data_IF_087990497826
#
_entry.id   IF_087990497826
#
_cell.length_a   1.000
_cell.length_b   1.000
_cell.length_c   1.000
_cell.angle_alpha   90.00
_cell.angle_beta   90.00
_cell.angle_gamma   90.00
#
_symmetry.space_group_name_H-M   'P 1'
#
loop_
_entity.id
_entity.type
_entity.pdbx_description
1 polymer ?
#
# COMPACT_ATOMS: atom_id res chain seq x y z
N UNK A 1 -14.96 4.38 24.36
CA UNK A 1 -15.13 3.45 23.62
C UNK A 1 -14.40 3.29 22.47
N UNK A 2 -13.91 2.11 21.77
CA UNK A 2 -13.34 1.85 21.12
C UNK A 2 -13.49 2.15 19.98
N UNK A 3 -12.97 3.11 18.77
CA UNK A 3 -13.25 3.92 17.62
C UNK A 3 -13.80 2.76 16.71
N UNK A 4 -12.79 1.48 16.15
CA UNK A 4 -12.88 0.57 15.19
C UNK A 4 -13.86 -0.44 16.23
N UNK A 5 -14.85 -1.21 15.55
CA UNK A 5 -15.91 -2.34 15.69
C UNK A 5 -15.33 -3.32 15.02
N UNK A 6 -15.71 -4.72 16.21
CA UNK A 6 -15.19 -5.82 15.54
C UNK A 6 -16.09 -5.91 14.35
N UNK A 7 -17.07 -5.79 14.03
CA UNK A 7 -18.11 -5.87 13.20
C UNK A 7 -18.27 -5.78 11.81
N UNK A 8 -16.99 -4.57 12.08
CA UNK A 8 -16.51 -3.79 10.89
C UNK A 8 -15.14 -4.20 9.76
N UNK A 9 -14.52 -5.50 10.61
CA UNK A 9 -13.66 -6.32 10.16
C UNK A 9 -14.42 -6.64 9.36
N UNK A 10 -13.63 -6.45 8.14
CA UNK A 10 -13.69 -7.34 6.89
C UNK A 10 -12.65 -7.69 6.47
N UNK A 11 -13.14 -9.16 5.63
CA UNK A 11 -11.75 -9.79 5.25
C UNK A 11 -11.59 -9.90 3.45
N UNK A 12 -10.87 -10.04 2.55
CA UNK A 12 -10.73 -10.72 1.22
C UNK A 12 -9.96 -11.66 1.11
N UNK A 13 -10.33 -12.96 0.15
CA UNK A 13 -9.37 -13.62 -0.39
C UNK A 13 -8.70 -13.19 -1.98
N UNK A 14 -8.31 -12.17 -2.34
CA UNK A 14 -7.88 -12.03 -3.38
C UNK A 14 -6.29 -12.01 -3.23
N UNK A 15 -5.93 -12.85 -4.54
CA UNK A 15 -4.21 -13.21 -4.41
C UNK A 15 -3.88 -11.36 -5.45
N UNK A 16 -2.71 -10.94 -5.41
CA UNK A 16 -2.11 -9.87 -5.75
C UNK A 16 -1.56 -10.41 -7.00
N UNK A 17 -1.49 -9.71 -8.73
CA UNK A 17 -0.98 -10.17 -9.45
C UNK A 17 -0.70 -8.57 -10.38
N UNK A 18 0.22 -9.01 -11.61
CA UNK A 18 0.76 -7.84 -12.49
C UNK A 18 0.76 -8.80 -13.71
N UNK A 19 0.00 -8.16 -14.95
CA UNK A 19 -0.36 -8.38 -15.99
C UNK A 19 -0.30 -7.05 -16.99
N UNK A 20 0.22 -7.10 -17.77
CA UNK A 20 0.37 -6.23 -19.03
C UNK A 20 0.67 -4.62 -18.17
N UNK A 21 1.63 -4.44 -17.49
CA UNK A 21 1.87 -3.47 -16.75
C UNK A 21 0.24 -3.18 -15.34
N UNK A 22 -0.74 -3.57 -15.52
CA UNK A 22 -1.67 -3.46 -14.87
C UNK A 22 -1.92 -3.98 -13.41
N UNK A 23 -2.05 -3.48 -12.27
CA UNK A 23 -1.69 -4.40 -11.11
C UNK A 23 -3.01 -4.95 -11.00
N UNK A 24 -3.54 -6.33 -10.46
CA UNK A 24 -5.10 -6.90 -10.79
C UNK A 24 -5.14 -7.61 -9.15
N UNK A 25 -6.43 -7.83 -8.28
CA UNK A 25 -6.67 -8.50 -7.53
C UNK A 25 -7.04 -9.84 -7.93
N UNK A 26 -7.04 -10.99 -7.80
CA UNK A 26 -7.25 -11.75 -8.54
C UNK A 26 -7.92 -13.23 -7.69
N UNK A 27 -9.17 -13.41 -7.85
CA UNK A 27 -9.75 -14.54 -7.01
C UNK A 27 -9.81 -15.27 -7.54
N UNK A 28 -9.98 -16.92 -6.94
CA UNK A 28 -9.87 -18.13 -7.84
C UNK A 28 -8.69 -18.37 -8.85
N UNK A 29 -7.92 -17.99 -8.82
CA UNK A 29 -6.46 -17.47 -9.52
C UNK A 29 -6.62 -19.03 -10.05
N UNK A 30 -6.40 -19.32 -11.84
CA UNK A 30 -6.30 -20.21 -12.27
C UNK A 30 -7.09 -21.35 -12.60
N UNK A 31 -8.39 -21.22 -12.05
CA UNK A 31 -9.71 -21.23 -12.50
C UNK A 31 -10.49 -20.79 -13.07
N UNK A 32 -11.47 -21.92 -13.74
CA UNK A 32 -12.53 -21.45 -14.66
C UNK A 32 -12.95 -20.09 -14.26
N UNK A 33 -13.43 -19.98 -13.36
CA UNK A 33 -14.20 -18.18 -12.67
C UNK A 33 -13.28 -17.94 -11.85
N UNK A 34 -12.07 -17.53 -12.49
CA UNK A 34 -11.23 -16.43 -12.15
C UNK A 34 -11.65 -14.83 -12.33
N UNK A 35 -11.75 -14.20 -11.25
CA UNK A 35 -12.10 -12.78 -11.35
C UNK A 35 -11.52 -12.00 -11.01
N UNK A 36 -11.05 -11.24 -11.95
CA UNK A 36 -10.03 -10.15 -11.73
C UNK A 36 -10.80 -8.71 -11.62
N UNK A 37 -9.78 -7.86 -10.69
CA UNK A 37 -10.12 -6.21 -10.09
C UNK A 37 -8.93 -5.51 -10.43
N UNK A 38 -8.99 -4.68 -11.74
CA UNK A 38 -7.94 -3.48 -11.78
C UNK A 38 -7.66 -2.93 -10.41
N UNK A 39 -6.92 -2.33 -10.22
CA UNK A 39 -6.23 -1.30 -8.89
C UNK A 39 -5.23 -0.50 -9.13
N UNK A 40 -5.21 0.27 -8.16
CA UNK A 40 -3.99 0.93 -7.59
C UNK A 40 -2.99 0.70 -6.47
N UNK A 41 -1.96 0.54 -6.28
CA UNK A 41 -1.46 0.49 -5.43
C UNK A 41 -0.73 1.68 -4.77
N UNK A 42 -1.36 1.94 -3.34
CA UNK A 42 0.16 3.08 -2.31
C UNK A 42 0.37 2.44 -1.48
N UNK A 43 2.21 2.77 -1.43
CA UNK A 43 2.45 2.20 -0.13
C UNK A 43 3.21 3.64 0.89
N UNK A 44 2.79 2.99 1.87
CA UNK A 44 3.39 3.64 3.44
C UNK A 44 4.28 3.09 4.52
N UNK A 45 5.15 3.83 4.60
CA UNK A 45 6.59 3.50 5.60
C UNK A 45 6.30 4.25 6.74
N UNK A 46 6.42 3.41 7.48
CA UNK A 46 6.33 4.45 9.12
C UNK A 46 7.99 4.14 9.80
N UNK A 47 9.03 4.67 9.34
CA UNK A 47 10.41 4.27 9.93
C UNK A 47 10.61 4.26 11.33
N UNK A 48 11.63 2.96 11.99
CA UNK A 48 11.78 3.16 12.88
C UNK A 48 13.08 3.87 13.35
N UNK A 49 13.41 4.02 14.11
CA UNK A 49 15.01 5.15 14.32
C UNK A 49 16.04 4.16 15.22
N UNK A 50 15.45 2.94 15.85
CA UNK A 50 16.32 2.27 16.65
C UNK A 50 16.11 0.72 16.77
N UNK A 51 17.01 -0.21 16.98
CA UNK A 51 16.63 -1.65 17.29
C UNK A 51 16.41 -1.81 18.47
N UNK A 52 16.21 -0.66 19.82
CA UNK A 52 16.04 -1.46 20.83
C UNK A 52 14.97 -2.09 20.79
N UNK A 53 14.73 -3.16 22.05
CA UNK A 53 13.62 -4.21 22.56
C UNK A 53 12.36 -3.28 22.72
N UNK A 54 12.22 -1.72 22.86
CA UNK A 54 11.52 -1.04 23.48
C UNK A 54 11.21 -0.16 22.11
N UNK A 55 12.07 -0.54 20.75
CA UNK A 55 11.77 0.41 19.77
C UNK A 55 10.40 0.13 19.11
N UNK A 56 9.86 1.28 17.98
CA UNK A 56 8.50 0.87 17.55
C UNK A 56 9.47 0.12 16.27
N UNK A 57 8.26 -0.70 15.20
CA UNK A 57 8.42 -1.32 14.48
C UNK A 57 8.43 -0.79 13.01
N UNK A 58 9.44 -1.22 12.32
CA UNK A 58 9.91 -0.47 11.20
C UNK A 58 8.97 -1.04 9.98
N UNK A 59 7.73 -0.74 9.52
CA UNK A 59 6.15 -0.97 8.95
C UNK A 59 6.27 -0.51 7.12
N UNK A 60 5.88 -1.60 6.58
CA UNK A 60 5.45 -1.13 4.87
C UNK A 60 3.99 -1.69 4.81
N UNK A 61 3.31 -0.71 4.62
CA UNK A 61 1.85 -1.12 4.48
C UNK A 61 1.70 -0.88 2.96
N UNK A 62 1.13 -1.90 2.00
CA UNK A 62 0.85 -1.99 0.56
C UNK A 62 -0.54 -1.94 0.34
N UNK A 63 -1.43 -1.12 0.02
CA UNK A 63 -3.04 -1.04 0.14
C UNK A 63 -3.08 -0.96 -1.88
N UNK A 64 -4.46 -1.56 -2.09
CA UNK A 64 -4.75 -1.43 -3.45
C UNK A 64 -6.25 -0.70 -3.46
N UNK A 65 -5.99 -0.11 -4.38
CA UNK A 65 -7.54 0.83 -3.88
C UNK A 65 -8.19 0.21 -5.37
N UNK A 66 -9.50 -0.39 -5.63
CA UNK A 66 -10.09 -0.74 -6.87
C UNK A 66 -11.14 0.99 -8.00
N UNK A 67 -11.75 0.44 -8.72
CA UNK A 67 -12.55 2.04 -8.69
C UNK A 67 -13.49 2.15 -8.23
N UNK A 68 -14.09 1.35 -7.18
CA UNK A 68 -15.47 1.86 -6.03
C UNK A 68 -14.81 2.87 -5.21
N UNK A 69 -13.15 2.70 -4.98
CA UNK A 69 -12.81 3.37 -3.84
C UNK A 69 -12.35 2.25 -2.75
N UNK A 70 -13.13 0.88 -2.50
CA UNK A 70 -12.84 -0.04 -1.79
C UNK A 70 -11.31 0.15 -1.68
N UNK A 71 -10.59 -0.49 -0.49
CA UNK A 71 -9.12 -0.32 -0.04
C UNK A 71 -8.73 -1.91 0.54
N UNK A 72 -8.23 -2.74 -0.12
CA UNK A 72 -7.61 -4.08 0.27
C UNK A 72 -6.07 -3.92 0.81
N UNK A 73 -5.88 -4.35 1.65
CA UNK A 73 -4.44 -4.88 1.99
C UNK A 73 -4.07 -5.97 1.14
N UNK A 74 -2.91 -5.76 0.64
CA UNK A 74 -2.26 -6.50 -0.49
C UNK A 74 -0.46 -6.87 0.32
N UNK A 75 -0.11 -5.97 0.88
CA UNK A 75 1.25 -6.33 1.91
C UNK A 75 1.46 -5.68 3.30
N UNK A 76 2.06 -6.50 4.14
CA UNK A 76 2.26 -5.69 5.60
C UNK A 76 3.81 -6.27 5.66
N UNK A 77 4.82 -5.53 5.85
CA UNK A 77 6.02 -6.05 6.07
C UNK A 77 5.67 -5.22 7.82
N UNK A 78 6.36 -5.91 8.65
CA UNK A 78 6.70 -5.37 10.28
C UNK A 78 7.52 -5.98 10.70
N UNK A 79 8.56 -5.84 10.92
CA UNK A 79 9.90 -6.16 11.85
C UNK A 79 10.70 -4.97 12.48
N UNK A 80 11.42 -5.61 13.32
CA UNK A 80 12.90 -4.67 13.88
C UNK A 80 13.62 -4.93 13.17
N UNK A 81 14.04 -4.27 11.72
CA UNK A 81 15.34 -3.99 11.75
C UNK A 81 16.82 -3.01 11.46
N UNK A 82 17.86 -3.09 11.38
CA UNK A 82 18.35 -1.89 11.49
C UNK A 82 17.66 -0.94 10.68
N UNK A 83 18.50 0.54 11.13
CA UNK A 83 18.03 1.67 9.98
C UNK A 83 18.98 1.73 8.62
N UNK A 84 20.25 0.99 9.05
CA UNK A 84 20.73 0.62 7.43
C UNK A 84 19.65 -0.58 6.38
N UNK A 85 19.22 -1.14 6.99
CA UNK A 85 18.62 -1.70 6.31
C UNK A 85 17.27 -1.86 5.83
N UNK A 86 16.53 -0.46 6.47
CA UNK A 86 15.17 -0.09 6.05
C UNK A 86 15.11 0.47 3.98
N UNK A 87 15.94 1.50 3.69
CA UNK A 87 16.16 1.58 2.53
C UNK A 87 16.01 0.65 1.46
N UNK A 88 16.88 -0.48 1.71
CA UNK A 88 17.22 -1.31 0.85
C UNK A 88 15.42 -2.14 0.77
N UNK A 89 14.80 -2.47 1.71
CA UNK A 89 13.60 -2.92 2.09
C UNK A 89 12.59 -2.02 1.27
N UNK A 90 12.95 -0.84 1.35
CA UNK A 90 11.33 0.24 0.42
C UNK A 90 12.07 -0.12 -0.74
N UNK A 91 13.06 -0.10 -1.32
CA UNK A 91 13.83 -0.74 -3.02
C UNK A 91 12.89 -2.20 -2.96
N UNK A 92 12.96 -3.19 -2.54
CA UNK A 92 12.66 -4.71 -2.56
C UNK A 92 10.80 -4.08 -2.68
N UNK A 93 9.92 -3.91 -1.88
CA UNK A 93 8.96 -3.94 -2.02
C UNK A 93 8.68 -2.95 -3.26
N UNK A 94 9.15 -1.95 -3.55
CA UNK A 94 9.00 -1.33 -5.14
C UNK A 94 8.93 -2.53 -6.12
N UNK A 95 10.03 -2.78 -5.98
CA UNK A 95 10.72 -3.81 -7.18
C UNK A 95 9.71 -4.93 -7.16
N UNK A 96 9.24 -5.63 -6.03
CA UNK A 96 7.67 -6.05 -5.72
C UNK A 96 6.66 -5.79 -6.24
N UNK A 97 5.98 -4.62 -6.21
CA UNK A 97 4.62 -4.41 -6.09
C UNK A 97 4.66 -3.05 -7.31
N UNK A 98 5.91 -2.11 -7.24
CA UNK A 98 5.46 -1.05 -8.44
C UNK A 98 4.42 -0.35 -7.86
N UNK A 99 4.11 0.30 -6.92
CA UNK A 99 3.19 0.99 -6.51
C UNK A 99 3.50 2.39 -7.28
N UNK A 100 1.62 2.85 -7.07
CA UNK A 100 1.64 4.43 -7.80
C UNK A 100 2.66 5.29 -7.42
N UNK A 101 2.83 5.06 -5.92
CA UNK A 101 3.58 6.19 -4.61
C UNK A 101 3.86 5.28 -3.70
N UNK A 102 5.06 5.56 -3.33
CA UNK A 102 5.40 5.15 -1.54
C UNK A 102 5.71 6.45 -1.38
N UNK A 103 5.34 6.64 0.03
CA UNK A 103 4.84 7.42 1.10
C UNK A 103 5.82 7.85 2.03
N UNK A 104 6.74 8.45 2.81
CA UNK A 104 7.58 8.17 3.68
C UNK A 104 7.12 9.06 4.74
N UNK A 105 6.68 8.90 6.06
CA UNK A 105 6.36 10.22 7.08
C UNK A 105 7.39 10.98 7.35
N UNK A 106 7.39 12.06 7.40
CA UNK A 106 8.28 13.17 7.73
C UNK A 106 8.61 13.70 9.15
N UNK A 107 9.26 13.15 10.13
CA UNK A 107 9.74 13.43 11.23
C UNK A 107 11.12 13.04 11.71
N UNK A 108 12.09 13.69 11.47
CA UNK A 108 13.68 13.48 12.40
C UNK A 108 13.73 12.84 11.48
N UNK A 109 14.76 11.59 11.82
CA UNK A 109 15.74 10.16 11.09
C UNK A 109 14.91 10.29 9.94
N UNK A 110 13.83 10.40 9.18
CA UNK A 110 13.25 9.96 8.10
C UNK A 110 13.78 10.50 6.68
N UNK A 111 14.24 11.64 7.24
CA UNK A 111 15.05 12.70 5.90
C UNK A 111 16.92 12.05 5.88
N UNK A 112 17.35 11.32 6.76
CA UNK A 112 18.26 10.62 6.67
C UNK A 112 17.76 9.07 5.57
N UNK A 113 17.12 8.29 5.86
CA UNK A 113 16.38 6.95 5.46
C UNK A 113 15.82 7.76 3.88
N UNK A 114 15.51 8.40 3.39
CA UNK A 114 14.91 9.36 2.20
C UNK A 114 16.10 9.23 1.46
N UNK A 115 17.04 9.94 1.83
CA UNK A 115 18.66 10.27 1.19
C UNK A 115 19.24 8.90 1.36
N UNK A 116 19.36 8.18 2.08
CA UNK A 116 19.98 6.74 1.58
C UNK A 116 18.92 5.66 0.56
N UNK A 117 18.12 5.77 0.64
CA UNK A 117 17.03 5.32 -1.05
C UNK A 117 17.21 5.75 -2.01
N UNK A 118 17.38 7.53 -2.19
CA UNK A 118 17.66 8.37 -3.41
C UNK A 118 19.36 7.96 -4.08
N UNK A 119 20.03 7.22 -2.86
CA UNK A 119 21.09 7.40 -3.30
C UNK A 119 21.55 5.57 -4.06
N UNK A 120 20.69 4.46 -3.71
CA UNK A 120 20.49 3.47 -4.01
C UNK A 120 19.34 3.57 -5.31
N UNK A 121 18.31 4.35 -4.98
CA UNK A 121 17.69 4.50 -6.38
C UNK A 121 18.47 5.19 -7.73
N UNK A 122 19.75 6.24 -7.80
CA UNK A 122 20.67 6.57 -8.83
C UNK A 122 21.51 5.64 -8.77
N UNK A 123 21.72 4.44 -8.16
CA UNK A 123 22.70 3.76 -8.34
C UNK A 123 22.15 2.43 -9.34
N UNK A 124 20.89 2.39 -8.73
CA UNK A 124 20.02 1.54 -9.57
C UNK A 124 19.53 1.81 -10.83
N UNK A 125 19.27 3.38 -11.39
CA UNK A 125 18.63 3.92 -11.92
C UNK A 125 17.16 3.71 -11.48
N UNK A 126 16.87 3.63 -10.97
CA UNK A 126 15.65 3.59 -10.40
C UNK A 126 14.51 5.10 -10.32
N UNK A 127 13.48 4.96 -10.36
CA UNK A 127 12.67 6.21 -10.11
C UNK A 127 11.21 5.45 -9.04
N UNK A 128 10.78 5.93 -7.96
CA UNK A 128 9.68 6.09 -7.15
C UNK A 128 9.41 6.74 -6.82
N UNK A 129 7.93 7.05 -7.58
CA UNK A 129 7.21 7.88 -7.24
C UNK A 129 6.73 8.29 -5.67
N UNK A 130 6.55 9.43 -5.83
CA UNK A 130 5.88 10.12 -3.86
C UNK A 130 6.85 10.10 -2.87
N UNK A 131 8.31 9.59 -3.20
CA UNK A 131 9.51 9.52 -2.07
C UNK A 131 9.86 10.96 -1.90
N UNK A 132 9.65 11.67 -2.81
CA UNK A 132 10.72 13.31 -2.50
C UNK A 132 9.77 13.70 -2.06
N UNK A 133 8.24 13.94 -2.31
CA UNK A 133 7.39 14.53 -0.89
C UNK A 133 7.09 14.20 0.25
N UNK A 134 7.23 14.28 1.16
CA UNK A 134 7.89 13.85 2.32
C UNK A 134 6.71 14.49 2.79
N UNK A 135 5.62 13.68 3.47
CA UNK A 135 4.21 14.07 4.01
C UNK A 135 5.00 14.87 5.76
N UNK A 136 4.69 16.00 5.62
CA UNK A 136 4.59 17.05 7.58
C UNK A 136 3.28 16.69 7.32
N UNK A 137 2.79 15.70 8.83
CA UNK A 137 1.16 15.64 8.96
C UNK A 137 0.94 17.55 9.19
N UNK A 138 -0.07 17.62 9.25
CA UNK A 138 -0.63 19.18 9.34
C UNK A 138 -1.31 18.80 10.77
N UNK A 139 -1.88 17.26 10.82
CA UNK A 139 -2.97 16.89 12.16
C UNK A 139 -2.55 16.07 13.04
N UNK A 140 -2.59 16.32 14.42
CA UNK A 140 -2.23 15.21 15.08
C UNK A 140 -2.32 13.78 14.55
N UNK A 141 -1.65 12.66 15.18
CA UNK A 141 -1.50 11.22 15.15
C UNK A 141 -3.08 11.29 15.34
N UNK A 142 -3.36 10.95 16.55
CA UNK A 142 -4.84 10.58 16.76
C UNK A 142 -5.90 11.06 15.57
N UNK A 143 -6.01 12.74 15.42
CA UNK A 143 -6.83 12.63 14.29
C UNK A 143 -6.74 12.17 13.17
N UNK A 144 -5.50 11.75 12.77
CA UNK A 144 -4.77 11.11 11.39
C UNK A 144 -5.86 9.46 11.38
N UNK A 145 -5.33 8.84 12.58
CA UNK A 145 -5.61 7.35 12.45
C UNK A 145 -7.09 7.65 13.11
N UNK A 146 -7.69 8.62 13.79
CA UNK A 146 -9.34 8.34 13.88
C UNK A 146 -9.96 9.05 12.45
N UNK A 147 -9.40 9.46 11.32
CA UNK A 147 -9.97 9.60 9.84
C UNK A 147 -10.12 8.54 9.00
N UNK A 148 -9.36 7.54 9.79
CA UNK A 148 -9.43 6.21 8.81
C UNK A 148 -10.85 5.50 9.40
N UNK A 149 -11.59 5.62 10.51
CA UNK A 149 -12.84 5.27 11.09
C UNK A 149 -14.04 5.06 10.23
N UNK A 150 -14.49 6.22 9.07
CA UNK A 150 -14.88 6.13 7.90
C UNK A 150 -15.44 4.60 6.74
N UNK A 151 -13.65 4.46 7.22
CA UNK A 151 -13.61 3.46 5.61
C UNK A 151 -14.38 1.71 6.18
N UNK A 152 -13.81 1.51 7.70
CA UNK A 152 -14.33 0.89 8.14
C UNK A 152 -15.67 0.49 8.46
N UNK A 153 -16.63 1.39 9.05
CA UNK A 153 -17.64 1.86 9.00
C UNK A 153 -18.52 2.29 8.03
N UNK A 154 -18.02 2.52 6.90
CA UNK A 154 -18.37 1.98 5.57
C UNK A 154 -18.23 0.59 4.36
N UNK A 155 -17.68 -0.06 5.78
CA UNK A 155 -17.65 -1.56 4.73
C UNK A 155 -16.21 -1.50 3.65
N UNK A 156 -15.86 -0.78 3.40
CA UNK A 156 -14.67 -0.18 2.53
C UNK A 156 -13.67 -0.34 2.80
N UNK A 157 -13.16 -1.22 3.31
CA UNK A 157 -11.72 -1.41 3.96
C UNK A 157 -11.26 -3.50 4.56
N UNK A 158 -10.38 -3.74 3.55
CA UNK A 158 -10.36 -5.23 3.69
C UNK A 158 -9.12 -5.81 4.35
N UNK A 159 -9.31 -7.10 4.66
CA UNK A 159 -7.76 -7.04 5.80
C UNK A 159 -7.90 -8.71 4.82
N UNK A 160 -6.48 -9.18 4.78
CA UNK A 160 -6.42 -10.46 4.56
C UNK A 160 -6.25 -11.09 5.49
N UNK A 161 -6.53 -12.39 5.44
CA UNK A 161 -6.95 -13.59 6.44
C UNK A 161 -5.51 -13.68 7.76
N UNK A 162 -4.41 -13.30 7.30
CA UNK A 162 -3.03 -13.33 7.86
C UNK A 162 -2.89 -12.57 8.57
N UNK A 163 -3.39 -11.12 8.44
CA UNK A 163 -3.21 -9.63 8.90
C UNK A 163 -4.18 -9.49 10.34
N UNK A 164 -3.83 -10.68 11.54
CA UNK A 164 -4.89 -10.38 12.44
C UNK A 164 -3.27 -9.58 13.59
N UNK A 165 -2.47 -9.30 13.44
CA UNK A 165 -1.60 -8.06 13.81
C UNK A 165 -2.33 -6.86 13.50
N UNK A 166 -2.69 -6.64 12.66
CA UNK A 166 -3.29 -5.46 11.96
C UNK A 166 -4.54 -5.16 12.35
N UNK A 167 -5.41 -6.42 12.61
CA UNK A 167 -6.84 -6.30 12.81
C UNK A 167 -6.54 -5.69 14.46
N UNK A 168 -5.78 -6.47 15.23
CA UNK A 168 -5.56 -6.00 16.62
C UNK A 168 -5.42 -5.00 17.29
N UNK A 169 -5.05 -4.12 16.32
CA UNK A 169 -3.99 -2.86 16.29
C UNK A 169 -5.00 -1.87 16.34
N UNK A 170 -6.32 -1.73 15.36
CA UNK A 170 -7.56 -1.23 15.30
C UNK A 170 -8.36 -1.58 16.30
N UNK A 171 -8.99 -2.76 16.66
CA UNK A 171 -9.65 -3.07 17.46
C UNK A 171 -9.42 -2.63 19.11
N UNK A 172 -7.74 -2.14 19.44
CA UNK A 172 -6.91 -2.33 20.43
C UNK A 172 -6.80 -0.62 20.63
N UNK A 173 -7.35 0.46 19.54
CA UNK A 173 -6.73 1.65 19.46
C UNK A 173 -8.02 2.31 20.28
N UNK A 174 -7.57 3.26 21.18
CA UNK A 174 -6.16 4.30 21.22
C UNK A 174 -5.69 3.36 22.41
N UNK A 175 -5.87 2.25 22.82
CA UNK A 175 -6.16 1.26 24.14
C UNK A 175 -4.26 0.12 23.74
N UNK A 176 -3.94 0.17 22.81
CA UNK A 176 -3.07 -0.59 22.02
C UNK A 176 -1.63 -0.25 22.30
N UNK A 177 -0.22 -0.79 22.98
CA UNK A 177 0.64 -0.62 22.98
C UNK A 177 1.01 0.01 21.30
N UNK A 178 0.87 -0.41 20.46
CA UNK A 178 1.23 -0.52 18.79
C UNK A 178 0.21 -0.09 18.23
N UNK A 179 0.86 1.29 17.25
CA UNK A 179 0.05 1.98 16.30
C UNK A 179 0.67 1.79 15.00
N UNK A 180 1.90 1.18 14.54
CA UNK A 180 2.53 1.38 13.33
C UNK A 180 2.29 0.94 12.11
N UNK A 181 0.98 0.16 12.39
CA UNK A 181 0.79 -0.59 11.35
C UNK A 181 -0.31 0.49 10.58
N UNK A 182 -0.79 1.42 11.81
CA UNK A 182 -2.20 2.31 10.87
C UNK A 182 -1.57 3.15 10.76
N UNK A 183 -0.42 3.61 11.16
CA UNK A 183 0.00 4.95 11.41
C UNK A 183 0.68 4.65 9.15
N UNK A 184 1.05 3.19 8.84
CA UNK A 184 1.91 2.93 7.77
C UNK A 184 0.75 3.28 6.69
N UNK A 185 -0.70 2.26 7.17
CA UNK A 185 -1.60 2.05 6.71
C UNK A 185 -2.14 3.65 6.22
N UNK A 186 -2.12 4.80 7.05
CA UNK A 186 -3.16 6.02 6.81
C UNK A 186 -2.22 6.71 5.61
N UNK A 187 -0.66 6.71 6.36
CA UNK A 187 0.33 7.25 4.98
C UNK A 187 0.39 7.09 3.91
N UNK A 188 -0.25 5.32 3.45
CA UNK A 188 -0.42 5.31 1.95
C UNK A 188 -1.68 5.08 1.47
N UNK A 189 -2.45 5.91 2.42
CA UNK A 189 -3.71 6.31 1.91
C UNK A 189 -3.91 7.75 1.49
N UNK A 190 -3.22 8.73 2.47
CA UNK A 190 -2.99 9.95 2.53
C UNK A 190 -2.98 10.83 0.96
N UNK A 191 -4.25 10.99 0.23
CA UNK A 191 -3.74 11.80 -1.32
C UNK A 191 -4.05 10.51 -2.08
N UNK A 192 -4.16 9.19 -2.03
CA UNK A 192 -4.52 8.43 -2.40
C UNK A 192 -5.93 8.27 -3.73
N UNK A 193 -5.98 7.79 -4.76
CA UNK A 193 -6.55 7.61 -5.33
C UNK A 193 -7.46 6.39 -6.05
N UNK A 194 -8.75 6.49 -6.36
CA UNK A 194 -9.33 4.90 -6.77
C UNK A 194 -8.64 4.55 -8.38
N UNK A 195 -8.44 3.44 -8.61
CA UNK A 195 -8.08 3.22 -10.06
C UNK A 195 -9.17 3.73 -10.78
N UNK A 196 -8.40 4.03 -12.21
CA UNK A 196 -9.44 4.87 -13.48
C UNK A 196 -9.99 3.25 -13.92
N UNK A 197 -9.47 2.81 -13.96
CA UNK A 197 -9.06 1.05 -15.32
C UNK A 197 -10.63 0.41 -14.16
N UNK A 198 -11.91 0.63 -14.95
CA UNK A 198 -12.84 -0.49 -14.32
C UNK A 198 -12.76 -1.96 -15.08
N UNK A 199 -12.56 -2.41 -15.90
CA UNK A 199 -12.43 -3.94 -16.29
C UNK A 199 -11.05 -4.21 -16.90
N UNK A 200 -10.19 -5.19 -16.46
CA UNK A 200 -9.29 -5.47 -17.38
C UNK A 200 -9.54 -6.58 -17.90
N UNK A 201 -8.80 -6.32 -19.67
CA UNK A 201 -9.21 -7.09 -20.62
C UNK A 201 -7.42 -7.46 -20.96
N UNK A 202 -7.16 -8.50 -21.04
CA UNK A 202 -5.83 -9.29 -20.94
C UNK A 202 -5.88 -9.21 -22.41
N UNK A 203 -4.99 -8.50 -23.69
CA UNK A 203 -4.58 -8.63 -24.89
C UNK A 203 -3.55 -9.95 -24.96
N UNK A 204 -3.41 -10.55 -26.67
CA UNK A 204 -3.19 -11.23 -26.70
C UNK A 204 -1.89 -10.48 -27.22
N UNK A 205 -0.48 -11.50 -26.86
CA UNK A 205 0.68 -11.44 -26.94
C UNK A 205 1.10 -10.12 -28.33
N UNK A 206 0.39 -10.41 -29.34
CA UNK A 206 1.13 -9.99 -30.52
C UNK A 206 0.24 -8.37 -30.57
N UNK A 207 -0.61 -8.07 -29.98
CA UNK A 207 -1.37 -6.77 -29.51
C UNK A 207 -0.64 -6.10 -28.67
N UNK A 208 -0.31 -6.76 -27.28
CA UNK A 208 0.36 -6.30 -26.55
C UNK A 208 1.85 -5.74 -26.68
N UNK A 209 2.76 -6.54 -27.79
CA UNK A 209 3.98 -6.31 -28.39
C UNK A 209 3.85 -5.15 -29.32
N UNK A 210 2.82 -4.94 -30.17
CA UNK A 210 2.43 -4.15 -31.37
C UNK A 210 1.24 -3.07 -31.55
N UNK A 211 0.87 -2.70 -30.27
CA UNK A 211 -0.17 -1.91 -29.89
C UNK A 211 -0.40 -0.81 -31.07
N UNK A 212 0.51 -0.43 -32.14
CA UNK A 212 0.11 0.30 -33.27
C UNK A 212 -0.70 -0.66 -34.44
N UNK A 213 -1.17 -1.52 -34.10
CA UNK A 213 -2.13 -2.40 -35.21
C UNK A 213 -3.76 -2.29 -34.75
N UNK A 214 -3.64 -1.69 -33.77
CA UNK A 214 -5.46 -1.41 -32.97
C UNK A 214 -5.58 0.12 -33.04
N UNK A 215 -5.13 0.78 -33.60
CA UNK A 215 -5.80 1.98 -33.56
C UNK A 215 -6.48 2.80 -34.72
N UNK A 216 -7.11 1.25 -35.24
CA UNK A 216 -8.40 2.06 -36.54
C UNK A 216 -9.45 2.36 -35.39
N UNK A 217 -9.55 2.26 -34.52
CA UNK A 217 -10.77 2.64 -33.48
C UNK A 217 -11.01 4.52 -33.04
N UNK A 218 -10.02 4.79 -33.27
CA UNK A 218 -9.45 5.97 -32.83
C UNK A 218 -9.82 7.22 -33.82
N UNK A 219 -10.26 7.04 -35.08
CA UNK A 219 -10.25 7.65 -36.19
C UNK A 219 -11.84 7.39 -37.10
N UNK A 220 -12.68 7.00 -36.10
CA UNK A 220 -14.24 7.31 -36.43
C UNK A 220 -14.74 7.95 -35.80
#
# INVERSE_FOLDING_TARGET
DAPFQPDWIKIHHYDYGRVQGQNLLIKNKGLENEETKPVELYTGVDPASSLSARADYFVIATIAIDNDNNKYIVDIFRDRISPAEQPQKIIDIYKKFKPRRIKVETVGYQEALRTAVREIMREENLYIPGLEAGVKPRNSKSERLLSLVPLFAKGTFYFRPEDIKAQQEFLSYPKGRNDDIMDAIWTALDGAKPCRVKEFQRLSDDEWRNPKKNLDWMTM
#
